data_IF_689568301779
#
_entry.id   IF_689568301779
#
_cell.length_a   1.000
_cell.length_b   1.000
_cell.length_c   1.000
_cell.angle_alpha   90.00
_cell.angle_beta   90.00
_cell.angle_gamma   90.00
#
_symmetry.space_group_name_H-M   'P 1'
#
loop_
_entity.id
_entity.type
_entity.pdbx_description
1 polymer ?
#
# COMPACT_ATOMS: atom_id res chain seq x y z
N UNK A 1 15.00 -14.06 13.59
CA UNK A 1 14.12 -14.62 14.33
C UNK A 1 12.70 -14.24 13.12
N UNK A 2 12.31 -15.37 12.70
CA UNK A 2 10.76 -15.67 12.17
C UNK A 2 9.76 -15.14 12.48
N UNK A 3 9.36 -14.01 13.10
CA UNK A 3 8.20 -12.95 13.25
C UNK A 3 6.77 -13.29 12.42
N UNK A 4 6.57 -13.93 11.40
CA UNK A 4 5.74 -14.16 11.09
C UNK A 4 5.66 -15.81 10.72
N UNK A 5 6.54 -16.45 11.76
CA UNK A 5 6.18 -18.15 11.41
C UNK A 5 4.71 -18.46 11.20
N UNK A 6 3.91 -19.47 10.58
CA UNK A 6 2.64 -19.73 10.87
C UNK A 6 1.63 -19.07 10.12
N UNK A 7 2.42 -17.78 9.82
CA UNK A 7 0.90 -17.00 9.26
C UNK A 7 0.80 -16.93 7.41
N UNK A 8 -0.42 -17.04 7.38
CA UNK A 8 -0.70 -16.79 5.91
C UNK A 8 -0.97 -15.53 5.39
N UNK A 9 -0.16 -14.64 4.41
CA UNK A 9 -0.74 -13.66 3.83
C UNK A 9 -1.07 -13.36 2.63
N UNK A 10 -2.18 -12.59 2.68
CA UNK A 10 -2.70 -12.29 1.05
C UNK A 10 -1.85 -10.81 0.61
N UNK A 11 -1.45 -10.58 -0.29
CA UNK A 11 -1.30 -9.24 -0.69
C UNK A 11 -1.30 -8.57 -2.28
N UNK A 12 -2.08 -7.38 -2.17
CA UNK A 12 -2.66 -7.30 -3.42
C UNK A 12 -0.89 -6.25 -4.11
N UNK A 13 -1.72 -6.31 -5.36
CA UNK A 13 -0.38 -5.30 -6.42
C UNK A 13 0.89 -6.03 -5.57
N UNK A 14 1.29 -7.56 -5.67
CA UNK A 14 2.60 -7.82 -5.36
C UNK A 14 3.34 -8.08 -6.45
N UNK A 15 3.13 -7.60 -7.77
CA UNK A 15 3.91 -8.24 -8.91
C UNK A 15 5.21 -7.77 -9.02
N UNK A 16 4.99 -6.00 -8.10
CA UNK A 16 6.27 -5.30 -7.85
C UNK A 16 5.89 -4.43 -7.36
N UNK A 17 7.67 -3.61 -6.89
CA UNK A 17 7.50 -2.04 -6.15
C UNK A 17 7.33 -2.71 -4.89
N UNK A 18 6.42 -1.92 -3.86
CA UNK A 18 6.58 -2.08 -2.49
C UNK A 18 5.76 -3.36 -2.12
N UNK A 19 4.54 -3.68 -3.20
CA UNK A 19 4.09 -5.24 -2.68
C UNK A 19 4.53 -6.62 -2.78
N UNK A 20 6.02 -6.51 -3.50
CA UNK A 20 6.57 -7.49 -4.20
C UNK A 20 7.98 -7.56 -2.97
N UNK A 21 7.96 -6.18 -2.25
CA UNK A 21 9.18 -6.06 -1.36
C UNK A 21 8.53 -6.65 0.13
N UNK A 22 7.61 -6.09 0.47
CA UNK A 22 6.82 -6.42 1.00
C UNK A 22 6.35 -8.07 1.74
N UNK A 23 5.84 -8.75 0.07
CA UNK A 23 6.12 -10.39 0.02
C UNK A 23 7.04 -10.85 0.39
N UNK A 24 8.59 -10.53 -0.23
CA UNK A 24 9.75 -10.86 -0.10
C UNK A 24 9.94 -11.15 1.57
N UNK A 25 9.48 -9.52 2.36
CA UNK A 25 9.91 -10.10 3.13
C UNK A 25 9.81 -10.37 4.42
N UNK A 26 7.72 -10.70 4.09
CA UNK A 26 7.19 -11.70 5.01
C UNK A 26 7.63 -12.88 4.82
N UNK A 27 8.19 -13.63 3.31
CA UNK A 27 8.64 -14.80 3.56
C UNK A 27 9.80 -14.99 4.21
N UNK A 28 10.95 -13.70 3.74
CA UNK A 28 12.04 -14.17 4.89
C UNK A 28 11.55 -13.92 6.26
N UNK A 29 10.57 -13.79 6.81
CA UNK A 29 10.15 -13.75 7.99
C UNK A 29 9.45 -15.03 8.66
N UNK A 30 9.18 -15.84 7.46
CA UNK A 30 8.44 -17.47 7.49
C UNK A 30 7.21 -17.32 7.58
N UNK A 31 6.45 -16.44 7.02
CA UNK A 31 4.96 -16.49 6.26
C UNK A 31 4.69 -17.16 5.35
N UNK A 32 3.47 -18.18 5.25
CA UNK A 32 3.08 -18.29 3.94
C UNK A 32 2.64 -17.02 3.07
N UNK A 33 2.74 -16.73 1.73
CA UNK A 33 2.52 -15.36 0.86
C UNK A 33 1.84 -15.73 -0.24
N UNK A 34 0.13 -15.32 -0.36
CA UNK A 34 -0.24 -15.62 -1.51
C UNK A 34 -0.49 -13.89 -2.46
N UNK A 35 0.69 -14.13 -3.10
CA UNK A 35 0.99 -13.15 -4.05
C UNK A 35 -0.32 -12.67 -5.12
N UNK A 36 -1.29 -11.53 -5.04
CA UNK A 36 -1.85 -11.39 -6.23
C UNK A 36 -1.48 -9.99 -7.12
N UNK A 37 -2.10 -9.88 -7.75
CA UNK A 37 -2.00 -8.49 -9.14
C UNK A 37 -2.67 -8.99 -10.07
N UNK A 38 -3.36 -8.00 -10.74
CA UNK A 38 -3.71 -7.92 -12.20
C UNK A 38 -3.19 -8.41 -13.48
N UNK A 39 -1.36 -7.95 -13.39
CA UNK A 39 -1.07 -8.13 -14.12
C UNK A 39 -0.50 -9.62 -14.34
N UNK A 40 -0.77 -10.29 -15.48
CA UNK A 40 -0.77 -11.84 -15.16
C UNK A 40 0.65 -12.33 -15.10
N UNK A 41 1.40 -11.58 -16.61
CA UNK A 41 2.74 -12.04 -16.87
C UNK A 41 3.76 -11.85 -15.77
N UNK A 42 3.61 -10.39 -14.52
CA UNK A 42 4.44 -9.52 -13.63
C UNK A 42 4.52 -10.64 -12.78
N UNK A 43 3.45 -11.08 -12.52
CA UNK A 43 2.72 -11.78 -10.74
C UNK A 43 3.33 -13.33 -11.38
N UNK A 44 3.32 -14.22 -12.08
CA UNK A 44 4.13 -14.96 -12.72
C UNK A 44 5.56 -14.73 -12.46
N UNK A 45 5.85 -14.24 -12.90
CA UNK A 45 7.49 -13.95 -12.47
C UNK A 45 7.87 -13.70 -11.25
N UNK A 46 7.22 -13.12 -10.41
CA UNK A 46 7.42 -12.45 -9.19
C UNK A 46 7.04 -13.60 -8.14
N UNK A 47 6.41 -14.83 -8.56
CA UNK A 47 5.76 -15.88 -8.20
C UNK A 47 6.99 -16.79 -8.28
N UNK A 48 7.67 -17.14 -9.51
CA UNK A 48 8.87 -17.63 -9.59
C UNK A 48 9.89 -17.70 -8.74
N UNK A 49 10.52 -15.96 -8.69
CA UNK A 49 11.34 -15.39 -8.01
C UNK A 49 11.39 -15.70 -6.70
N UNK A 50 9.86 -15.27 -5.99
CA UNK A 50 9.75 -15.35 -4.54
C UNK A 50 9.54 -17.01 -3.99
N UNK A 51 9.30 -18.28 -5.26
CA UNK A 51 8.75 -19.22 -5.23
C UNK A 51 7.29 -19.43 -3.53
N UNK A 52 6.32 -18.57 -4.50
CA UNK A 52 5.36 -18.35 -3.49
C UNK A 52 4.27 -18.63 -4.37
N UNK A 53 3.04 -18.96 -3.95
CA UNK A 53 1.83 -19.06 -4.80
C UNK A 53 1.43 -17.68 -5.33
N UNK A 54 0.49 -17.77 -6.48
CA UNK A 54 0.12 -16.50 -7.09
C UNK A 54 -1.48 -16.56 -6.99
N UNK A 55 -2.48 -15.92 -7.61
CA UNK A 55 -3.77 -15.60 -7.62
C UNK A 55 -3.64 -13.99 -8.48
N UNK A 56 -4.56 -14.39 -10.09
CA UNK A 56 -4.93 -13.15 -10.36
C UNK A 56 -6.14 -12.14 -9.90
N UNK A 57 -5.97 -11.35 -9.51
CA UNK A 57 -6.62 -10.41 -8.78
C UNK A 57 -6.54 -9.10 -9.51
N UNK A 58 -8.50 -8.88 -10.23
CA UNK A 58 -8.06 -7.15 -10.26
C UNK A 58 -8.90 -6.61 -8.94
N UNK A 59 -8.83 -5.68 -8.06
CA UNK A 59 -9.31 -5.32 -7.35
C UNK A 59 -10.32 -4.60 -7.66
N UNK A 60 -10.58 -3.75 -8.64
CA UNK A 60 -11.98 -3.17 -8.44
C UNK A 60 -13.27 -4.56 -9.33
N UNK A 61 -13.21 -5.64 -9.30
CA UNK A 61 -13.75 -6.69 -9.20
C UNK A 61 -13.94 -7.29 -8.17
N UNK A 62 -15.15 -7.29 -7.28
CA UNK A 62 -16.16 -7.89 -6.15
C UNK A 62 -16.25 -9.37 -7.13
N UNK A 63 -16.29 -10.19 -8.35
CA UNK A 63 -16.05 -11.23 -8.47
C UNK A 63 -14.42 -12.19 -8.12
N UNK A 64 -14.11 -11.40 -8.22
CA UNK A 64 -12.35 -11.88 -8.14
C UNK A 64 -11.58 -11.41 -6.61
N UNK A 65 -12.49 -10.67 -6.08
CA UNK A 65 -12.93 -11.17 -4.28
C UNK A 65 -13.29 -11.95 -3.47
N UNK A 66 -14.47 -12.64 -4.43
CA UNK A 66 -15.52 -13.49 -4.08
C UNK A 66 -14.90 -14.66 -4.50
N UNK A 67 -14.40 -15.07 -5.58
CA UNK A 67 -12.84 -16.03 -5.99
C UNK A 67 -12.39 -16.27 -5.01
N UNK A 68 -11.75 -15.27 -4.69
CA UNK A 68 -10.55 -15.25 -3.10
C UNK A 68 -10.73 -15.49 -2.30
N UNK A 69 -12.48 -15.57 -2.14
CA UNK A 69 -12.65 -15.38 -0.68
C UNK A 69 -13.07 -17.02 -0.38
N UNK A 70 -13.51 -18.22 -1.63
CA UNK A 70 -13.82 -19.71 -1.90
C UNK A 70 -12.84 -20.52 -1.78
N UNK A 71 -11.65 -19.70 -2.42
CA UNK A 71 -10.17 -20.77 -2.79
C UNK A 71 -9.52 -20.22 -0.94
N UNK A 72 -9.49 -19.17 -0.42
CA UNK A 72 -8.89 -18.98 0.73
C UNK A 72 -9.59 -18.57 1.80
N UNK A 73 -10.42 -18.97 2.52
CA UNK A 73 -11.65 -18.27 3.28
C UNK A 73 -11.16 -17.86 5.03
N UNK A 74 -9.96 -18.13 4.68
CA UNK A 74 -9.21 -17.75 6.20
C UNK A 74 -7.73 -17.12 5.64
N UNK A 75 -6.95 -16.52 6.54
CA UNK A 75 -6.15 -15.30 6.29
C UNK A 75 -5.67 -15.01 7.65
N UNK A 76 -4.01 -14.83 8.05
CA UNK A 76 -3.37 -13.91 9.21
C UNK A 76 -3.36 -12.50 8.85
N UNK A 77 -3.12 -12.55 7.47
CA UNK A 77 -2.58 -10.42 7.56
C UNK A 77 -2.78 -10.95 5.91
N UNK A 78 -4.00 -9.47 5.96
CA UNK A 78 -4.13 -8.67 4.73
C UNK A 78 -3.13 -7.36 4.10
N UNK A 79 -2.38 -6.85 2.94
CA UNK A 79 -2.20 -5.97 2.42
C UNK A 79 -2.22 -5.31 1.62
N UNK A 80 -3.62 -4.51 2.03
CA UNK A 80 -4.30 -3.82 0.50
C UNK A 80 -2.82 -2.89 0.14
N UNK A 81 -2.26 -3.45 -1.17
CA UNK A 81 -1.41 -2.38 -1.03
C UNK A 81 -1.72 -1.68 -3.07
N UNK A 82 -2.45 -2.58 -3.67
CA UNK A 82 -2.62 -1.91 -4.95
C UNK A 82 -2.78 -1.20 -5.32
N UNK A 83 -2.55 -0.01 -6.02
CA UNK A 83 -3.31 1.15 -6.55
C UNK A 83 -2.47 1.54 -7.37
N UNK A 84 -3.12 3.24 -8.17
CA UNK A 84 -2.56 3.90 -9.11
C UNK A 84 -2.37 5.07 -8.76
N UNK A 85 -1.52 5.54 -9.61
CA UNK A 85 -1.73 7.24 -9.48
C UNK A 85 -2.47 8.17 -10.27
N UNK A 86 -2.95 7.65 -11.68
CA UNK A 86 -3.39 8.18 -12.66
C UNK A 86 -2.99 8.53 -13.86
N UNK A 87 -1.21 8.10 -14.07
CA UNK A 87 -0.41 8.66 -14.64
C UNK A 87 0.09 7.84 -15.56
N UNK A 88 -0.56 6.29 -15.08
CA UNK A 88 0.04 4.90 -15.64
C UNK A 88 -0.77 4.67 -17.76
N UNK A 89 -1.45 5.78 -18.44
CA UNK A 89 -1.74 5.77 -19.41
C UNK A 89 -1.28 7.22 -20.24
N UNK A 90 -0.52 7.59 -19.28
CA UNK A 90 0.27 8.86 -19.62
C UNK A 90 -0.10 10.44 -18.90
N UNK A 91 0.56 11.52 -19.58
CA UNK A 91 0.25 12.68 -19.24
C UNK A 91 -1.05 13.03 -19.54
N UNK A 92 -1.95 12.94 -18.56
CA UNK A 92 -3.62 13.76 -18.46
C UNK A 92 -3.68 14.84 -17.50
N UNK A 93 -4.27 15.65 -17.29
CA UNK A 93 -4.56 16.56 -16.29
C UNK A 93 -5.18 16.04 -15.10
N UNK A 94 -4.38 16.33 -14.29
CA UNK A 94 -4.90 15.34 -12.91
C UNK A 94 -5.35 16.38 -11.60
N UNK A 95 -5.01 18.24 -12.27
CA UNK A 95 -5.57 19.20 -11.65
C UNK A 95 -7.00 19.09 -11.27
N UNK A 96 -7.12 19.69 -9.90
CA UNK A 96 -8.91 20.23 -9.54
C UNK A 96 -9.58 20.66 -10.55
N UNK A 97 -9.45 21.72 -11.61
CA UNK A 97 -9.87 22.32 -12.53
C UNK A 97 -10.10 21.35 -13.72
N UNK A 98 -9.24 20.45 -14.57
CA UNK A 98 -8.79 20.21 -15.41
C UNK A 98 -9.27 18.33 -15.13
N UNK A 99 -9.14 17.67 -14.19
CA UNK A 99 -9.24 16.16 -14.66
C UNK A 99 -10.57 15.83 -14.98
N UNK A 100 -10.38 14.76 -15.62
CA UNK A 100 -11.71 14.64 -16.12
C UNK A 100 -12.60 13.58 -15.06
N UNK A 101 -13.84 13.27 -14.83
CA UNK A 101 -14.59 12.87 -13.77
C UNK A 101 -14.36 11.21 -14.10
N UNK A 102 -13.70 10.49 -14.97
CA UNK A 102 -13.65 9.53 -15.40
C UNK A 102 -12.14 9.09 -15.21
N UNK A 103 -11.00 9.57 -15.21
CA UNK A 103 -10.16 9.51 -14.55
C UNK A 103 -9.97 9.52 -12.82
N UNK A 104 -10.97 10.29 -12.27
CA UNK A 104 -11.26 10.58 -10.93
C UNK A 104 -11.92 8.95 -10.25
N UNK A 105 -12.70 8.80 -11.24
CA UNK A 105 -13.00 7.45 -10.50
C UNK A 105 -12.45 6.38 -11.27
N UNK A 106 -11.84 6.38 -11.81
CA UNK A 106 -11.15 5.21 -12.63
C UNK A 106 -9.82 5.29 -11.27
N UNK A 107 -9.27 6.41 -10.34
CA UNK A 107 -8.34 5.98 -9.25
C UNK A 107 -9.06 5.52 -8.32
N UNK A 108 -9.89 6.23 -7.95
CA UNK A 108 -10.71 6.01 -7.07
C UNK A 108 -11.50 4.07 -6.76
N UNK A 109 -11.88 3.95 -8.02
CA UNK A 109 -12.24 2.43 -8.18
C UNK A 109 -11.29 0.88 -7.36
N UNK A 110 -9.64 1.83 -8.64
CA UNK A 110 -8.39 0.87 -7.86
C UNK A 110 -8.27 1.14 -6.34
N UNK A 111 -7.97 2.33 -6.03
CA UNK A 111 -7.05 2.56 -4.47
C UNK A 111 -8.10 2.73 -3.42
N UNK A 112 -9.50 3.03 -3.69
CA UNK A 112 -10.22 2.83 -2.39
C UNK A 112 -11.50 2.02 -2.58
N UNK A 113 -12.09 1.58 -3.64
CA UNK A 113 -13.34 0.66 -3.88
C UNK A 113 -12.45 -0.80 -3.24
N UNK A 114 -11.57 -0.78 -3.78
CA UNK A 114 -10.09 -2.09 -3.99
C UNK A 114 -9.84 -2.24 -2.92
N UNK A 115 -9.26 -0.95 -1.83
CA UNK A 115 -9.24 -1.07 -0.62
C UNK A 115 -10.07 -1.76 0.72
N UNK A 116 -11.32 -1.60 0.40
CA UNK A 116 -12.68 -1.36 1.12
C UNK A 116 -13.12 -2.88 0.57
N UNK A 117 -12.70 -3.67 -0.18
CA UNK A 117 -13.08 -4.82 -0.80
C UNK A 117 -12.64 -5.86 0.27
N UNK A 118 -10.59 -5.49 -0.29
CA UNK A 118 -9.57 -6.09 0.47
C UNK A 118 -9.96 -6.24 2.47
N UNK A 119 -10.09 -4.82 3.12
CA UNK A 119 -10.62 -4.85 4.31
C UNK A 119 -12.19 -6.08 4.62
N UNK A 120 -12.89 -5.83 3.49
CA UNK A 120 -14.63 -6.46 3.29
C UNK A 120 -13.91 -8.40 3.60
N UNK A 121 -13.09 -8.34 2.55
CA UNK A 121 -12.47 -9.74 2.82
C UNK A 121 -11.85 -10.49 3.73
N UNK A 122 -10.82 -9.23 4.34
CA UNK A 122 -9.67 -9.64 5.79
C UNK A 122 -10.33 -9.73 7.03
N UNK A 123 -11.61 -9.16 6.97
CA UNK A 123 -12.75 -9.21 7.95
C UNK A 123 -13.44 -10.52 7.96
N UNK A 124 -14.11 -10.69 6.88
CA UNK A 124 -14.47 -12.05 7.03
C UNK A 124 -13.33 -13.03 7.11
N UNK A 125 -12.59 -13.17 6.18
CA UNK A 125 -11.00 -14.01 6.83
C UNK A 125 -10.37 -14.12 8.04
N UNK A 126 -11.09 -13.24 9.00
CA UNK A 126 -9.96 -13.28 10.28
C UNK A 126 -11.10 -13.67 11.64
N UNK A 127 -12.29 -13.43 11.13
CA UNK A 127 -13.53 -13.03 11.96
C UNK A 127 -13.87 -14.78 13.25
N UNK A 128 -13.51 -15.85 12.33
CA UNK A 128 -13.66 -17.01 12.91
C UNK A 128 -12.52 -17.11 13.87
N UNK A 129 -11.16 -16.76 13.70
CA UNK A 129 -10.17 -16.62 14.33
C UNK A 129 -10.14 -15.88 15.65
N UNK A 130 -11.21 -14.55 15.51
CA UNK A 130 -10.86 -13.30 16.23
C UNK A 130 -9.60 -12.65 16.42
N UNK A 131 -8.59 -12.86 15.27
CA UNK A 131 -7.66 -12.31 15.32
C UNK A 131 -6.87 -12.15 13.84
N UNK A 132 -5.94 -11.10 13.64
CA UNK A 132 -5.82 -10.93 12.10
C UNK A 132 -4.74 -9.58 12.41
N UNK A 133 -4.17 -8.57 11.05
CA UNK A 133 -3.53 -7.54 10.81
C UNK A 133 -4.07 -7.48 9.39
N UNK A 134 -4.46 -6.38 9.09
CA UNK A 134 -4.96 -5.39 8.16
C UNK A 134 -4.22 -4.08 7.75
N UNK A 135 -3.29 -4.35 6.72
CA UNK A 135 -2.19 -3.16 6.50
C UNK A 135 -2.80 -2.54 5.26
N UNK A 136 -3.42 -0.94 5.21
CA UNK A 136 -3.64 -0.78 4.29
C UNK A 136 -2.55 0.43 3.30
N UNK A 137 -1.79 0.34 2.32
CA UNK A 137 -1.13 1.32 1.87
C UNK A 137 -1.99 2.70 1.07
N UNK A 138 -1.58 3.40 2.52
CA UNK A 138 -2.34 4.57 1.27
C UNK A 138 -0.92 5.84 0.99
N UNK A 139 -0.69 6.75 1.43
CA UNK A 139 0.72 8.05 1.38
C UNK A 139 0.49 8.72 1.92
N UNK A 140 1.95 10.09 1.74
CA UNK A 140 1.83 10.78 2.13
C UNK A 140 1.16 11.85 1.42
N UNK A 141 0.94 11.68 0.73
CA UNK A 141 -0.38 12.53 0.15
C UNK A 141 -1.97 12.49 0.32
N UNK A 142 -1.95 11.61 1.03
CA UNK A 142 -3.30 11.02 1.77
C UNK A 142 -3.08 12.27 3.20
N UNK A 143 -2.23 12.56 3.81
CA UNK A 143 -2.13 13.66 4.36
C UNK A 143 -2.09 15.19 4.08
N UNK A 144 -1.73 15.25 3.20
CA UNK A 144 -1.08 16.63 2.48
C UNK A 144 -1.91 16.57 1.04
N UNK A 145 -2.17 18.17 0.74
CA UNK A 145 -2.55 18.58 -1.21
C UNK A 145 -1.70 18.43 -1.98
N UNK A 146 -2.00 17.60 -2.70
CA UNK A 146 -1.25 17.75 -3.79
C UNK A 146 -2.16 18.29 -5.51
N UNK A 147 -1.35 19.30 -6.03
CA UNK A 147 -2.02 20.40 -6.82
C UNK A 147 -2.30 19.32 -8.13
N UNK A 148 -1.36 18.43 -8.45
CA UNK A 148 -1.31 17.74 -9.52
C UNK A 148 -2.16 16.67 -9.52
N UNK A 149 -2.31 16.23 -8.30
CA UNK A 149 -2.27 14.45 -8.13
C UNK A 149 -4.00 14.43 -7.47
N UNK A 150 -4.84 15.17 -7.69
CA UNK A 150 -6.36 15.22 -6.70
C UNK A 150 -6.57 14.28 -6.10
N UNK A 151 -7.22 13.29 -7.11
CA UNK A 151 -7.84 12.20 -7.26
C UNK A 151 -7.35 11.43 -6.46
N UNK A 152 -5.68 10.85 -6.96
CA UNK A 152 -4.65 9.83 -6.14
C UNK A 152 -4.57 10.84 -4.64
N UNK A 153 -4.32 11.88 -4.58
CA UNK A 153 -4.53 12.68 -3.03
C UNK A 153 -5.76 12.23 -2.15
N UNK A 154 -6.70 12.60 -2.56
CA UNK A 154 -8.07 12.64 -1.95
C UNK A 154 -8.46 10.23 -1.90
N UNK A 155 -8.39 9.94 -2.97
CA UNK A 155 -8.05 8.26 -2.30
C UNK A 155 -7.36 7.96 -1.41
N UNK A 156 -6.10 8.53 -0.84
CA UNK A 156 -5.47 8.36 -0.30
C UNK A 156 -5.42 8.45 1.09
N UNK A 157 -6.13 10.00 1.14
CA UNK A 157 -6.63 10.57 2.39
C UNK A 157 -8.03 9.49 3.29
N UNK A 158 -8.86 8.97 1.92
CA UNK A 158 -9.83 8.11 2.55
C UNK A 158 -9.69 6.80 2.97
N UNK A 159 -8.27 5.79 2.02
CA UNK A 159 -7.82 4.87 2.87
C UNK A 159 -7.30 4.93 4.08
N UNK A 160 -6.71 6.32 4.99
CA UNK A 160 -6.44 6.98 6.13
C UNK A 160 -7.34 6.78 6.99
N UNK A 161 -8.75 7.32 6.62
CA UNK A 161 -9.34 7.83 7.51
C UNK A 161 -10.42 5.80 7.46
N UNK A 162 -10.84 5.33 6.09
CA UNK A 162 -11.28 4.15 6.45
C UNK A 162 -10.31 3.23 7.34
N UNK A 163 -9.54 3.32 7.07
CA UNK A 163 -8.18 2.11 8.11
C UNK A 163 -8.70 2.56 9.42
N UNK A 164 -8.63 3.73 9.86
CA UNK A 164 -9.33 3.68 11.50
C UNK A 164 -10.62 2.88 11.73
N UNK A 165 -11.76 3.68 10.28
CA UNK A 165 -13.05 2.99 10.77
C UNK A 165 -12.96 1.62 11.14
N UNK A 166 -11.89 0.68 10.30
CA UNK A 166 -11.92 -0.99 10.39
C UNK A 166 -11.32 -1.53 11.80
N UNK A 167 -10.46 -0.28 12.07
CA UNK A 167 -9.97 -1.04 13.49
C UNK A 167 -11.05 -0.98 14.24
N UNK A 168 -11.82 0.48 14.44
CA UNK A 168 -12.59 0.50 15.95
C UNK A 168 -14.04 -0.44 15.35
N UNK A 169 -14.30 -0.90 14.26
CA UNK A 169 -15.61 -1.90 14.03
C UNK A 169 -14.99 -2.99 14.14
N UNK A 170 -13.57 -3.59 14.13
CA UNK A 170 -13.33 -5.24 14.68
C UNK A 170 -13.50 -4.62 16.02
N UNK A 171 -12.79 -3.64 16.66
CA UNK A 171 -12.76 -3.58 18.23
C UNK A 171 -14.46 -3.59 19.29
N UNK A 172 -15.40 -3.06 18.19
CA UNK A 172 -16.20 -3.13 18.68
C UNK A 172 -17.69 -4.26 18.90
N UNK A 173 -17.12 -5.44 17.93
CA UNK A 173 -16.89 -6.73 17.87
C UNK A 173 -16.45 -7.56 18.75
N UNK A 174 -15.79 -7.14 19.17
CA UNK A 174 -14.63 -7.86 20.19
C UNK A 174 -13.69 -8.51 19.90
N UNK A 175 -13.04 -8.70 18.44
CA UNK A 175 -12.26 -8.77 17.13
C UNK A 175 -11.00 -8.27 18.04
N UNK A 176 -9.61 -9.29 17.94
CA UNK A 176 -8.37 -8.83 17.91
C UNK A 176 -7.80 -8.47 15.74
N UNK A 177 -8.94 -7.95 15.80
CA UNK A 177 -8.20 -7.61 14.53
C UNK A 177 -7.70 -6.42 14.45
N UNK A 178 -6.59 -6.38 14.18
CA UNK A 178 -5.76 -4.36 13.88
C UNK A 178 -6.11 -4.38 12.61
N UNK A 179 -6.17 -3.00 12.37
CA UNK A 179 -6.08 -2.31 10.79
C UNK A 179 -5.00 -1.26 11.28
N UNK A 180 -4.15 -0.67 10.13
CA UNK A 180 -3.67 0.42 10.14
C UNK A 180 -2.73 0.59 8.72
N UNK A 181 -2.47 1.88 8.53
CA UNK A 181 -2.16 2.45 7.54
C UNK A 181 -0.72 3.06 7.46
N UNK A 182 -0.16 2.52 6.33
CA UNK A 182 1.66 2.99 6.15
C UNK A 182 1.12 4.17 4.76
N UNK A 183 2.13 5.48 5.03
CA UNK A 183 2.37 6.59 4.29
C UNK A 183 3.44 6.71 3.89
N UNK A 184 3.82 6.47 2.65
CA UNK A 184 5.13 6.58 2.22
C UNK A 184 5.38 7.62 1.33
N UNK A 185 6.33 8.51 1.36
CA UNK A 185 6.13 9.46 0.43
C UNK A 185 6.91 8.93 -0.92
N UNK A 186 7.87 9.80 -1.31
CA UNK A 186 8.63 9.02 -2.64
C UNK A 186 9.67 7.85 -2.22
N UNK A 187 8.98 6.47 -2.37
CA UNK A 187 9.82 5.69 -2.46
C UNK A 187 10.31 5.22 -4.05
N UNK A 188 11.45 4.97 -4.35
CA UNK A 188 12.01 4.28 -5.80
C UNK A 188 11.21 2.94 -5.94
N UNK A 189 10.61 2.85 -6.91
CA UNK A 189 9.46 2.00 -7.54
C UNK A 189 9.13 2.67 -9.05
N UNK A 190 8.96 1.26 -9.79
CA UNK A 190 8.51 0.93 -11.31
C UNK A 190 7.75 2.65 -11.91
N UNK A 191 6.29 2.88 -10.88
CA UNK A 191 5.71 4.05 -10.74
C UNK A 191 6.07 4.96 -10.89
N UNK A 192 7.55 5.32 -10.48
CA UNK A 192 7.54 6.61 -10.80
C UNK A 192 8.46 6.75 -12.21
N UNK A 193 8.78 5.91 -13.02
CA UNK A 193 9.30 5.58 -14.54
C UNK A 193 8.91 6.55 -15.48
N UNK A 194 7.62 6.75 -15.58
CA UNK A 194 7.12 7.41 -16.48
C UNK A 194 7.52 8.96 -16.32
N UNK A 195 7.93 9.34 -15.15
CA UNK A 195 7.96 11.08 -14.41
C UNK A 195 9.49 11.30 -14.62
N UNK A 196 10.51 10.33 -14.30
CA UNK A 196 11.82 10.50 -14.37
C UNK A 196 12.47 10.68 -15.50
N UNK A 197 12.36 10.35 -16.62
CA UNK A 197 12.97 10.16 -18.08
C UNK A 197 14.33 9.48 -18.01
N UNK A 198 15.31 9.50 -18.85
CA UNK A 198 16.70 9.15 -18.91
C UNK A 198 17.90 10.32 -18.63
N UNK A 199 18.55 9.33 -18.39
CA UNK A 199 20.11 10.12 -18.46
C UNK A 199 20.07 11.10 -17.27
N UNK A 200 20.53 12.43 -17.64
CA UNK A 200 20.78 13.25 -17.01
C UNK A 200 19.47 14.28 -16.66
N UNK A 201 18.30 14.04 -17.18
CA UNK A 201 17.26 14.86 -17.01
C UNK A 201 16.22 13.70 -15.59
N UNK A 202 16.63 12.27 -15.39
CA UNK A 202 16.54 11.67 -14.69
C UNK A 202 17.29 12.31 -13.39
N UNK A 203 18.64 12.45 -13.03
CA UNK A 203 18.88 12.63 -12.27
C UNK A 203 18.55 14.01 -11.55
N UNK A 204 18.42 14.81 -12.51
CA UNK A 204 17.60 15.93 -12.02
C UNK A 204 16.37 16.64 -11.09
N UNK A 205 15.80 15.31 -11.98
CA UNK A 205 13.90 15.04 -11.82
C UNK A 205 14.12 14.70 -10.24
N UNK A 206 14.64 13.58 -9.94
CA UNK A 206 14.88 13.39 -8.67
C UNK A 206 15.60 14.29 -7.60
N UNK A 207 16.50 14.96 -7.80
CA UNK A 207 16.63 15.95 -6.74
C UNK A 207 15.70 16.71 -6.94
N UNK A 208 14.97 17.08 -7.85
CA UNK A 208 14.14 17.72 -7.39
C UNK A 208 13.05 17.42 -6.53
N UNK A 209 12.55 15.72 -7.12
CA UNK A 209 11.60 15.50 -6.05
C UNK A 209 11.76 15.18 -4.62
N UNK A 210 13.39 15.22 -4.50
CA UNK A 210 13.89 14.86 -2.93
C UNK A 210 13.89 16.35 -2.42
N UNK A 211 14.29 17.22 -2.92
CA UNK A 211 14.65 18.67 -2.92
C UNK A 211 14.20 19.11 -1.49
N UNK A 212 13.21 18.84 -1.22
CA UNK A 212 12.40 19.30 0.35
C UNK A 212 12.09 18.01 1.05
N UNK A 213 12.38 16.88 0.87
CA UNK A 213 12.85 15.36 1.61
C UNK A 213 14.14 15.82 2.85
N UNK A 214 14.27 15.77 3.80
CA UNK A 214 15.10 15.96 5.25
C UNK A 214 16.53 15.16 4.54
N UNK A 215 16.16 13.82 4.31
CA UNK A 215 16.90 12.88 4.19
C UNK A 215 17.92 12.91 3.18
N UNK A 216 17.20 13.71 1.91
CA UNK A 216 17.47 14.19 0.70
C UNK A 216 17.64 12.87 -0.49
N UNK A 217 17.06 12.14 -0.34
CA UNK A 217 16.69 10.72 -1.25
C UNK A 217 15.83 10.19 -1.14
N UNK A 218 14.95 9.49 -2.38
CA UNK A 218 14.02 8.37 -2.19
C UNK A 218 14.30 7.63 -1.21
N UNK A 219 13.15 6.73 -0.69
CA UNK A 219 13.12 6.12 0.34
C UNK A 219 12.92 4.51 -0.64
N UNK A 220 13.32 3.22 -0.50
CA UNK A 220 14.06 2.05 -0.84
C UNK A 220 12.12 1.51 0.14
N UNK A 221 11.90 0.26 -0.98
CA UNK A 221 10.84 -0.39 -1.04
C UNK A 221 11.11 -1.41 0.54
N UNK A 222 12.13 -1.63 0.84
CA UNK A 222 12.46 -2.16 1.72
C UNK A 222 12.20 -1.49 3.32
N UNK A 223 12.02 -0.49 3.34
CA UNK A 223 12.05 0.68 4.28
C UNK A 223 10.96 0.59 4.47
N UNK A 224 9.78 0.42 3.53
CA UNK A 224 8.12 0.10 3.93
C UNK A 224 7.73 -1.10 4.55
N UNK A 225 8.92 -2.36 3.61
CA UNK A 225 8.34 -3.33 3.90
C UNK A 225 8.51 -3.83 5.42
N UNK A 226 9.90 -2.92 5.87
CA UNK A 226 10.24 -3.16 7.65
C UNK A 226 9.36 -3.02 8.51
N UNK A 227 8.51 -1.86 8.29
CA UNK A 227 7.30 -1.47 8.46
C UNK A 227 6.14 -2.41 8.50
N UNK A 228 6.11 -3.14 7.31
CA UNK A 228 4.69 -4.03 7.20
C UNK A 228 4.77 -5.53 7.71
N UNK A 229 6.50 -5.16 8.04
CA UNK A 229 6.74 -6.86 9.01
C UNK A 229 6.25 -6.32 10.49
N UNK A 230 6.66 -5.31 11.05
CA UNK A 230 6.51 -5.08 12.28
C UNK A 230 4.80 -4.91 12.81
N UNK A 231 3.78 -4.16 11.74
CA UNK A 231 2.76 -4.55 11.62
C UNK A 231 1.23 -5.79 11.67
N UNK A 232 2.45 -6.53 10.82
CA UNK A 232 1.95 -7.69 10.71
C UNK A 232 2.39 -8.80 11.90
N UNK A 233 3.51 -8.37 12.38
CA UNK A 233 3.65 -8.92 13.76
C UNK A 233 2.76 -9.03 14.91
N UNK A 234 2.72 -9.73 16.13
CA UNK A 234 2.86 -10.06 17.48
C UNK A 234 3.34 -8.85 17.89
N UNK A 235 4.34 -8.28 17.79
CA UNK A 235 4.91 -7.58 18.64
C UNK A 235 3.78 -6.09 18.42
N UNK A 236 3.51 -5.92 17.40
CA UNK A 236 2.16 -4.74 17.17
C UNK A 236 1.07 -4.92 17.73
N UNK A 237 0.77 -5.87 18.82
CA UNK A 237 -0.36 -6.43 19.49
C UNK A 237 -1.25 -5.04 19.89
N UNK A 238 -0.75 -3.50 20.30
CA UNK A 238 -1.21 -2.92 20.83
C UNK A 238 -1.16 -1.73 19.92
N UNK A 239 -0.96 -1.67 18.65
CA UNK A 239 -0.97 -1.06 17.55
C UNK A 239 -2.31 -1.03 16.40
N UNK A 240 -3.49 -0.38 16.37
CA UNK A 240 -4.63 -0.45 15.70
C UNK A 240 -4.95 1.02 15.44
N UNK A 241 -5.47 1.15 14.19
CA UNK A 241 -6.04 2.51 13.72
C UNK A 241 -5.03 3.67 13.97
N UNK A 242 -3.66 3.07 13.63
CA UNK A 242 -3.13 4.16 13.54
C UNK A 242 -2.31 4.80 11.86
N UNK A 243 -1.08 5.49 12.01
CA UNK A 243 -0.99 6.22 10.70
C UNK A 243 0.89 5.83 10.99
N UNK A 244 1.58 5.04 9.73
CA UNK A 244 2.78 4.88 9.90
C UNK A 244 3.70 5.56 8.84
N UNK A 245 3.82 6.69 9.03
CA UNK A 245 4.91 7.32 8.19
C UNK A 245 6.24 7.07 7.96
N UNK A 246 6.54 7.20 6.52
CA UNK A 246 7.96 6.20 6.20
C UNK A 246 8.61 7.93 5.14
N UNK A 247 8.83 8.84 5.31
CA UNK A 247 8.52 10.28 4.65
C UNK A 247 9.83 10.98 4.48
N UNK A 248 10.99 10.04 5.14
CA UNK A 248 12.09 10.75 5.00
C UNK A 248 12.25 12.19 6.03
N UNK A 249 11.11 12.54 6.51
CA UNK A 249 10.92 13.86 7.39
C UNK A 249 10.20 14.93 6.56
N UNK A 250 9.72 14.75 5.84
CA UNK A 250 9.20 15.40 5.23
C UNK A 250 7.96 16.29 5.82
N UNK A 251 7.08 15.93 6.40
CA UNK A 251 6.30 16.20 7.45
C UNK A 251 6.05 16.24 8.82
N UNK A 252 7.46 16.50 8.95
CA UNK A 252 8.25 16.52 10.29
C UNK A 252 8.08 18.35 10.86
N UNK A 253 7.88 18.98 10.10
CA UNK A 253 8.06 20.29 10.16
C UNK A 253 9.22 20.83 9.36
N UNK A 254 9.35 22.14 9.25
CA UNK A 254 10.30 22.91 8.47
C UNK A 254 11.91 22.56 9.25
N UNK A 255 13.00 22.42 8.17
CA UNK A 255 13.96 22.42 8.38
C UNK A 255 14.94 23.75 8.92
N UNK A 256 13.66 25.04 8.07
CA UNK A 256 14.46 26.67 8.59
C UNK A 256 14.44 26.63 10.14
N UNK A 257 15.14 26.71 10.63
CA UNK A 257 15.74 27.55 11.88
C UNK A 257 15.87 28.94 11.88
N UNK A 258 15.78 30.11 12.95
CA UNK A 258 16.14 31.26 12.90
C UNK A 258 17.46 31.43 12.91
N UNK A 259 18.60 32.18 12.23
CA UNK A 259 19.80 32.35 12.35
C UNK A 259 20.73 31.00 11.47
N UNK A 260 20.18 30.31 11.09
CA UNK A 260 20.83 29.74 9.84
C UNK A 260 20.80 30.04 8.03
#
# INVERSE_FOLDING_TARGET
>A
MHRLSGKFCVITGAARGIGKAIAKAFIDEGATVLLTDKDTETLAEAGQELQSSTLVLDVEKEADWDRLADLHPAADVVVNNAGITGFEAGVAPHDPENASLEDWRAVHRVNLDGTFMGCRYAIRAMKDKGTGSIINISSRSGMVGVPGAAAYASSKSAIRNHSKSVALYCAQLGLNIRCNSIHPAAIMTPMWEPMLGEGAERAAAIDALVKDTPMRRFGEVEEVAAVAVLLASDEASYITGTEMTIDGGILAGSAAAPGS
#
